data_IF_988647918736
#
_entry.id   IF_988647918736
#
_cell.length_a   1.000
_cell.length_b   1.000
_cell.length_c   1.000
_cell.angle_alpha   90.00
_cell.angle_beta   90.00
_cell.angle_gamma   90.00
#
_symmetry.space_group_name_H-M   'P 1'
#
loop_
_entity.id
_entity.type
_entity.pdbx_description
1 polymer ?
#
# COMPACT_ATOMS: atom_id res chain seq x y z
N UNK A 1 -7.22 8.78 -43.13
CA UNK A 1 -8.51 8.69 -41.93
C UNK A 1 -7.71 8.18 -40.87
N UNK A 2 -8.95 8.18 -39.88
CA UNK A 2 -8.00 7.55 -38.55
C UNK A 2 -7.57 8.61 -38.06
N UNK A 3 -7.70 9.11 -36.25
CA UNK A 3 -7.13 10.54 -35.22
C UNK A 3 -8.06 11.72 -35.12
N UNK A 4 -9.14 11.28 -34.98
CA UNK A 4 -10.17 12.20 -34.28
C UNK A 4 -11.34 11.43 -33.43
N UNK A 5 -11.41 10.18 -32.95
CA UNK A 5 -12.49 9.72 -32.60
C UNK A 5 -12.23 9.49 -30.94
N UNK A 6 -11.05 9.66 -30.70
CA UNK A 6 -10.43 9.06 -29.05
C UNK A 6 -10.71 10.21 -28.13
N UNK A 7 -10.90 11.31 -28.88
CA UNK A 7 -10.81 12.63 -27.85
C UNK A 7 -12.46 12.95 -27.65
N UNK A 8 -13.67 12.41 -28.17
CA UNK A 8 -14.85 12.64 -27.75
C UNK A 8 -15.53 11.43 -27.01
N UNK A 9 -14.74 10.28 -27.13
CA UNK A 9 -15.17 9.28 -25.70
C UNK A 9 -14.77 9.45 -24.48
N UNK A 10 -13.11 10.24 -24.59
CA UNK A 10 -12.40 10.44 -23.41
C UNK A 10 -13.55 11.48 -22.78
N UNK A 11 -14.00 12.70 -23.20
CA UNK A 11 -14.63 13.76 -22.97
C UNK A 11 -15.79 13.61 -22.45
N UNK A 12 -16.49 12.40 -23.10
CA UNK A 12 -17.97 11.80 -22.37
C UNK A 12 -18.10 11.10 -21.46
N UNK A 13 -16.65 10.96 -20.84
CA UNK A 13 -16.71 10.04 -19.41
C UNK A 13 -16.50 10.96 -17.65
N UNK A 14 -15.79 12.16 -18.45
CA UNK A 14 -15.78 13.52 -17.44
C UNK A 14 -16.81 14.13 -17.29
N UNK A 15 -18.55 13.73 -17.36
CA UNK A 15 -19.09 14.80 -16.77
C UNK A 15 -19.68 14.41 -15.39
N UNK A 16 -19.74 13.01 -15.26
CA UNK A 16 -19.74 12.06 -13.78
C UNK A 16 -19.04 12.76 -12.86
N UNK A 17 -17.59 13.13 -13.08
CA UNK A 17 -17.03 13.46 -12.02
C UNK A 17 -16.94 14.81 -11.79
N UNK A 18 -17.51 15.54 -12.42
CA UNK A 18 -18.06 17.06 -12.28
C UNK A 18 -19.68 17.24 -11.17
N UNK A 19 -20.34 16.21 -11.46
CA UNK A 19 -21.50 15.89 -10.69
C UNK A 19 -21.38 15.96 -9.04
N UNK A 20 -19.57 15.54 -8.52
CA UNK A 20 -19.67 15.33 -6.80
C UNK A 20 -19.72 16.52 -6.63
N UNK A 21 -19.36 17.54 -6.74
CA UNK A 21 -18.73 19.09 -6.54
C UNK A 21 -19.67 19.62 -5.98
N UNK A 22 -21.10 19.53 -5.68
CA UNK A 22 -21.99 19.88 -4.74
C UNK A 22 -22.49 19.20 -3.65
N UNK A 23 -21.36 18.72 -2.79
CA UNK A 23 -22.05 18.20 -1.68
C UNK A 23 -22.00 18.69 -0.41
N UNK A 24 -23.08 18.57 -0.05
CA UNK A 24 -23.34 19.65 1.38
C UNK A 24 -22.48 19.42 2.39
N UNK A 25 -21.62 19.65 2.89
CA UNK A 25 -21.09 19.80 3.38
C UNK A 25 -21.02 18.67 4.85
N UNK A 26 -20.52 17.65 4.83
CA UNK A 26 -20.17 16.19 5.98
C UNK A 26 -20.71 17.36 7.33
N UNK A 27 -21.07 16.25 8.39
CA UNK A 27 -21.03 16.70 9.36
C UNK A 27 -19.30 16.22 10.16
N UNK A 28 -18.70 15.51 9.37
CA UNK A 28 -17.22 14.93 9.65
C UNK A 28 -16.59 16.26 9.12
N UNK A 29 -16.86 16.44 8.20
CA UNK A 29 -16.12 18.15 7.35
C UNK A 29 -16.43 19.43 8.25
N UNK A 30 -17.43 19.35 9.08
CA UNK A 30 -18.04 20.77 9.74
C UNK A 30 -17.23 20.45 11.37
N UNK A 31 -17.14 19.16 11.21
CA UNK A 31 -16.23 19.12 12.85
C UNK A 31 -14.93 19.33 12.71
N UNK A 32 -14.10 18.54 11.57
CA UNK A 32 -13.32 19.47 11.22
C UNK A 32 -12.64 20.78 11.13
N UNK A 33 -13.58 21.53 10.26
CA UNK A 33 -12.98 22.64 10.24
C UNK A 33 -13.26 23.73 11.35
N UNK A 34 -14.52 23.55 12.34
CA UNK A 34 -14.50 23.78 13.69
C UNK A 34 -13.29 23.56 14.96
N UNK A 35 -12.83 22.26 14.77
CA UNK A 35 -11.85 22.17 15.78
C UNK A 35 -10.02 22.42 15.21
N UNK A 36 -10.14 23.02 13.73
CA UNK A 36 -8.99 23.35 12.75
C UNK A 36 -9.34 25.39 13.24
N UNK A 37 -10.36 25.97 13.07
CA UNK A 37 -10.14 26.90 13.73
C UNK A 37 -9.96 27.21 15.25
N UNK A 38 -10.75 26.01 16.02
CA UNK A 38 -10.28 26.22 17.31
C UNK A 38 -8.85 26.05 17.76
N UNK A 39 -7.79 25.41 16.73
CA UNK A 39 -6.67 25.11 16.89
C UNK A 39 -5.74 26.21 16.22
N UNK A 40 -5.78 26.72 15.32
CA UNK A 40 -5.44 27.93 14.81
C UNK A 40 -5.44 29.07 15.79
N UNK A 41 -6.21 29.88 16.62
CA UNK A 41 -6.71 30.40 17.63
C UNK A 41 -5.82 29.49 18.67
N UNK A 42 -5.78 28.71 18.82
CA UNK A 42 -4.21 27.90 20.06
C UNK A 42 -2.99 28.59 19.79
N UNK A 43 -2.31 28.08 18.37
CA UNK A 43 -1.66 28.19 17.94
C UNK A 43 -1.17 30.01 17.75
N UNK A 44 -2.25 30.87 17.34
CA UNK A 44 -1.73 32.42 17.02
C UNK A 44 -1.74 32.75 18.84
N UNK A 45 -2.53 32.79 20.20
CA UNK A 45 -2.04 32.86 21.15
C UNK A 45 -0.84 32.04 22.27
N UNK A 46 -0.28 30.88 21.20
CA UNK A 46 1.49 30.57 21.59
C UNK A 46 1.92 31.19 20.47
N UNK A 47 1.96 31.86 19.67
CA UNK A 47 3.13 32.54 18.92
C UNK A 47 3.19 34.20 19.72
N UNK A 48 1.85 34.71 19.90
CA UNK A 48 1.91 36.05 21.04
C UNK A 48 2.88 35.58 22.25
N UNK A 49 2.32 34.67 22.98
CA UNK A 49 3.02 34.47 24.23
C UNK A 49 4.59 34.19 24.00
N UNK A 50 4.99 33.00 22.67
CA UNK A 50 6.26 33.17 22.91
C UNK A 50 7.16 34.38 22.33
N UNK A 51 6.02 35.06 21.51
CA UNK A 51 6.67 36.66 20.99
C UNK A 51 7.51 37.21 21.98
N UNK A 52 6.17 37.35 23.05
CA UNK A 52 6.27 38.52 24.42
C UNK A 52 7.72 37.72 24.81
N UNK A 53 8.03 36.66 25.09
CA UNK A 53 8.59 35.90 25.88
C UNK A 53 10.08 36.32 25.12
N UNK A 54 10.23 36.44 23.83
CA UNK A 54 11.22 36.81 23.20
C UNK A 54 11.43 38.16 23.08
N UNK A 55 10.67 39.18 23.20
CA UNK A 55 11.21 40.62 23.14
C UNK A 55 11.52 41.06 24.33
N UNK A 56 11.30 40.00 25.59
CA UNK A 56 11.75 40.31 26.94
C UNK A 56 13.29 40.38 27.22
N UNK A 57 13.56 41.45 26.90
CA UNK A 57 14.96 42.24 27.23
C UNK A 57 15.48 42.21 28.63
N UNK A 58 14.47 41.67 29.69
CA UNK A 58 14.90 41.79 30.78
C UNK A 58 15.53 39.76 30.99
N UNK A 59 15.46 39.12 29.94
CA UNK A 59 15.43 37.69 30.37
C UNK A 59 16.97 37.59 29.60
N UNK A 60 17.51 36.87 29.63
CA UNK A 60 18.66 36.05 29.34
C UNK A 60 18.41 35.11 27.99
N UNK A 61 18.45 34.51 26.94
CA UNK A 61 18.91 33.61 25.99
C UNK A 61 18.25 32.49 26.19
N UNK A 62 19.30 32.08 27.44
CA UNK A 62 18.50 30.37 28.14
C UNK A 62 17.67 30.57 28.44
N UNK A 63 16.95 31.23 29.82
CA UNK A 63 15.92 31.61 30.02
C UNK A 63 14.53 31.55 29.75
N UNK A 64 14.51 32.31 28.12
CA UNK A 64 13.81 32.60 26.93
C UNK A 64 13.56 31.33 26.55
N UNK A 65 14.29 30.74 25.93
CA UNK A 65 14.55 29.12 25.52
C UNK A 65 13.98 28.06 26.36
N UNK A 66 14.13 28.05 27.67
CA UNK A 66 13.46 27.40 28.97
C UNK A 66 12.12 28.00 28.97
N UNK A 67 11.57 29.10 29.33
CA UNK A 67 9.78 29.09 28.90
C UNK A 67 8.94 29.14 28.17
N UNK A 68 10.08 29.11 26.63
CA UNK A 68 9.61 28.52 25.00
C UNK A 68 8.94 27.16 25.37
N UNK A 69 10.23 26.37 25.87
CA UNK A 69 10.08 24.49 25.69
C UNK A 69 9.25 24.44 26.87
N UNK A 70 8.90 25.34 28.55
CA UNK A 70 7.50 24.86 29.11
C UNK A 70 6.05 25.51 28.27
N UNK A 71 6.41 26.33 27.77
CA UNK A 71 5.37 27.28 26.81
C UNK A 71 5.16 25.80 26.02
N UNK A 72 5.89 25.01 24.85
CA UNK A 72 5.49 24.20 24.18
C UNK A 72 4.68 22.72 24.81
N UNK A 73 5.42 22.89 25.95
CA UNK A 73 4.75 21.95 27.28
C UNK A 73 3.53 21.78 27.63
N UNK A 74 2.61 23.31 27.51
CA UNK A 74 1.62 23.27 27.65
C UNK A 74 0.67 23.59 26.16
N UNK A 75 0.91 23.70 25.05
CA UNK A 75 0.50 23.55 24.25
C UNK A 75 0.51 22.08 23.54
N UNK A 76 1.20 21.60 23.56
CA UNK A 76 1.73 19.87 22.59
C UNK A 76 0.13 19.00 23.02
N UNK A 77 -0.39 18.83 24.13
CA UNK A 77 -2.02 18.41 24.04
C UNK A 77 -3.07 19.03 23.80
N UNK A 78 -2.92 20.44 22.75
CA UNK A 78 -3.70 20.78 21.80
C UNK A 78 -3.62 20.21 20.43
N UNK A 79 -2.14 20.05 20.24
CA UNK A 79 -1.72 19.39 19.00
C UNK A 79 -2.27 18.47 18.98
N UNK A 80 -1.83 16.99 19.82
CA UNK A 80 -2.20 16.02 19.85
C UNK A 80 -3.65 15.58 19.62
N UNK A 81 -4.68 16.53 20.07
CA UNK A 81 -5.86 16.27 20.25
C UNK A 81 -6.52 16.77 18.82
N UNK A 82 -6.02 17.87 18.43
CA UNK A 82 -6.14 18.15 17.21
C UNK A 82 -5.90 16.98 16.06
N UNK A 83 -4.95 16.23 16.34
CA UNK A 83 -4.33 15.65 15.15
C UNK A 83 -5.05 13.69 15.06
N UNK A 84 -5.26 13.65 16.53
CA UNK A 84 -6.26 12.54 16.67
C UNK A 84 -7.36 13.03 16.13
N UNK A 85 -8.26 13.94 16.10
CA UNK A 85 -9.46 13.93 15.85
C UNK A 85 -9.56 14.26 14.03
N UNK A 86 -8.61 15.05 13.89
CA UNK A 86 -8.61 15.03 12.21
C UNK A 86 -7.93 13.64 11.43
N UNK A 87 -7.19 13.13 12.24
CA UNK A 87 -7.06 11.30 11.50
C UNK A 87 -8.00 10.63 11.22
N UNK A 88 -9.11 10.62 12.89
CA UNK A 88 -10.56 9.97 12.80
C UNK A 88 -11.58 10.46 12.03
N UNK A 89 -11.50 12.26 11.70
CA UNK A 89 -12.62 12.43 11.02
C UNK A 89 -12.02 12.38 9.42
N UNK A 90 -10.86 12.10 9.09
CA UNK A 90 -10.12 11.97 7.51
C UNK A 90 -10.32 10.71 7.43
N UNK A 91 -10.64 9.39 8.23
CA UNK A 91 -11.12 8.24 8.02
C UNK A 91 -12.07 7.59 7.60
N UNK A 92 -13.55 8.78 8.26
CA UNK A 92 -14.92 8.61 8.30
C UNK A 92 -15.36 9.24 6.87
N UNK A 93 -14.89 10.43 6.20
CA UNK A 93 -14.51 11.06 4.79
C UNK A 93 -14.11 10.06 4.33
N UNK A 94 -13.07 9.24 4.35
CA UNK A 94 -12.57 8.63 3.47
C UNK A 94 -13.97 7.18 3.33
N UNK A 95 -14.09 6.78 4.55
CA UNK A 95 -14.97 5.48 4.07
C UNK A 95 -16.37 6.19 3.75
N UNK A 96 -16.81 7.48 4.24
CA UNK A 96 -17.99 7.44 2.81
C UNK A 96 -17.63 7.89 1.50
N UNK A 97 -16.76 8.32 1.09
CA UNK A 97 -16.30 8.19 -0.45
C UNK A 97 -16.11 7.15 -0.78
N UNK A 98 -15.60 6.24 -0.21
CA UNK A 98 -15.37 4.75 -0.38
C UNK A 98 -16.88 3.99 -0.22
N UNK A 99 -17.86 4.34 0.30
CA UNK A 99 -19.16 3.52 0.14
C UNK A 99 -20.01 4.20 -0.76
N UNK A 100 -19.72 5.85 -1.50
CA UNK A 100 -20.44 6.10 -2.40
C UNK A 100 -19.74 5.21 -3.87
N UNK A 101 -18.41 4.68 -3.80
CA UNK A 101 -17.94 3.74 -5.41
C UNK A 101 -19.13 2.90 -4.98
N UNK A 102 -19.61 2.66 -6.37
CA UNK A 102 -19.94 1.54 -6.98
C UNK A 102 -18.91 0.49 -7.42
N UNK A 103 -18.58 -0.55 -6.60
CA UNK A 103 -17.72 -1.45 -7.01
C UNK A 103 -17.58 -2.73 -7.89
N UNK A 104 -19.00 -3.00 -7.80
CA UNK A 104 -19.64 -3.38 -8.42
C UNK A 104 -19.62 -3.34 -10.23
N UNK A 105 -20.04 -1.87 -10.27
CA UNK A 105 -19.75 -0.82 -11.32
C UNK A 105 -18.71 -1.16 -12.10
N UNK A 106 -17.36 -0.38 -11.24
CA UNK A 106 -16.02 -0.56 -11.33
C UNK A 106 -15.74 -2.08 -11.92
N UNK A 107 -16.18 -3.02 -11.25
CA UNK A 107 -15.72 -4.38 -11.26
C UNK A 107 -16.22 -4.71 -12.80
N UNK A 108 -17.87 -4.71 -13.29
CA UNK A 108 -18.31 -5.01 -14.45
C UNK A 108 -17.70 -4.13 -15.38
N UNK A 109 -17.68 -2.64 -15.69
CA UNK A 109 -16.56 -2.04 -16.10
C UNK A 109 -15.10 -2.71 -16.74
N UNK A 110 -14.59 -3.31 -15.95
CA UNK A 110 -13.30 -3.67 -16.14
C UNK A 110 -13.07 -5.11 -16.23
N UNK A 111 -13.82 -6.04 -15.72
CA UNK A 111 -14.53 -7.19 -16.82
C UNK A 111 -14.72 -7.09 -18.24
N UNK A 112 -15.75 -5.62 -18.41
CA UNK A 112 -16.27 -5.91 -20.09
C UNK A 112 -15.46 -5.53 -21.13
N UNK A 113 -13.93 -4.56 -19.93
CA UNK A 113 -12.77 -4.47 -20.79
C UNK A 113 -11.82 -6.10 -21.17
N UNK A 114 -11.97 -6.80 -20.34
CA UNK A 114 -11.27 -7.66 -20.65
C UNK A 114 -11.88 -8.99 -21.26
N UNK A 115 -13.30 -8.99 -21.61
CA UNK A 115 -14.25 -10.15 -21.91
C UNK A 115 -13.56 -10.20 -23.54
N UNK A 116 -12.64 -9.20 -24.07
CA UNK A 116 -12.85 -9.33 -25.48
C UNK A 116 -11.07 -10.44 -25.90
N UNK A 117 -10.16 -10.16 -25.22
CA UNK A 117 -9.16 -11.05 -25.09
C UNK A 117 -8.80 -12.35 -24.62
N UNK A 118 -10.18 -12.24 -23.14
CA UNK A 118 -10.40 -13.77 -23.01
C UNK A 118 -11.33 -14.69 -24.22
N UNK A 119 -12.39 -14.13 -24.63
CA UNK A 119 -12.58 -14.83 -25.51
C UNK A 119 -11.62 -14.58 -26.98
N UNK A 120 -10.75 -13.61 -27.09
CA UNK A 120 -9.99 -13.95 -28.41
C UNK A 120 -8.65 -15.22 -27.70
N UNK A 121 -8.49 -15.18 -26.68
CA UNK A 121 -7.39 -16.13 -25.87
C UNK A 121 -8.10 -17.77 -26.34
N UNK A 122 -9.77 -17.92 -25.74
CA UNK A 122 -10.18 -19.24 -25.65
C UNK A 122 -10.65 -19.68 -27.43
N UNK A 123 -10.83 -18.81 -27.80
CA UNK A 123 -11.03 -19.22 -29.70
C UNK A 123 -9.54 -19.33 -30.35
N UNK A 124 -8.29 -18.41 -29.94
CA UNK A 124 -6.95 -18.48 -30.79
C UNK A 124 -5.47 -19.00 -30.05
N UNK A 125 -6.10 -18.83 -28.98
CA UNK A 125 -4.92 -19.46 -27.93
C UNK A 125 -4.42 -21.26 -28.15
N UNK A 126 -2.53 -21.08 -28.48
CA UNK A 126 -2.15 -22.52 -28.36
C UNK A 126 -2.57 -23.34 -27.33
N UNK A 127 -3.23 -22.91 -25.95
CA UNK A 127 -3.94 -23.77 -24.94
C UNK A 127 -4.95 -24.44 -25.12
N UNK A 128 -6.03 -23.39 -26.15
CA UNK A 128 -7.23 -24.05 -26.86
C UNK A 128 -7.60 -24.88 -27.70
N UNK A 129 -6.26 -25.17 -28.62
CA UNK A 129 -6.55 -25.89 -29.70
C UNK A 129 -5.61 -27.70 -29.00
N UNK A 130 -6.34 -28.50 -28.72
CA UNK A 130 -5.66 -29.61 -28.16
C UNK A 130 -4.97 -30.40 -29.39
N UNK A 131 -4.11 -29.84 -30.01
CA UNK A 131 -3.86 -30.55 -31.13
C UNK A 131 -2.65 -31.82 -30.92
N UNK A 132 -3.29 -32.60 -31.49
CA UNK A 132 -2.76 -33.88 -31.10
C UNK A 132 -1.12 -34.03 -30.78
N UNK A 133 -0.58 -33.79 -31.60
CA UNK A 133 1.15 -33.82 -31.69
C UNK A 133 1.55 -32.93 -30.34
N UNK A 134 1.10 -31.96 -30.16
CA UNK A 134 1.04 -31.04 -28.79
C UNK A 134 1.08 -32.09 -27.61
N UNK A 135 -0.49 -32.92 -27.42
CA UNK A 135 -0.37 -33.81 -26.67
C UNK A 135 0.23 -34.94 -25.91
N UNK A 136 0.94 -35.35 -27.51
CA UNK A 136 2.31 -36.42 -27.14
C UNK A 136 3.44 -35.53 -27.16
N UNK A 137 3.94 -34.48 -27.23
CA UNK A 137 4.86 -34.20 -27.26
C UNK A 137 5.14 -33.79 -25.41
N UNK A 138 3.85 -32.75 -24.86
CA UNK A 138 3.93 -32.66 -23.60
C UNK A 138 3.94 -33.76 -22.48
N UNK A 139 3.27 -34.85 -23.10
CA UNK A 139 3.14 -36.29 -22.55
C UNK A 139 4.71 -36.71 -22.13
N UNK A 140 5.62 -37.03 -23.45
CA UNK A 140 6.52 -36.80 -23.45
C UNK A 140 7.68 -36.17 -22.51
N UNK A 141 7.64 -34.95 -22.56
CA UNK A 141 8.14 -34.19 -21.35
C UNK A 141 8.27 -34.21 -20.43
N UNK A 142 6.92 -34.58 -20.07
CA UNK A 142 6.18 -35.09 -18.36
C UNK A 142 6.66 -36.67 -18.16
N UNK A 143 6.84 -37.76 -18.83
CA UNK A 143 7.42 -38.80 -18.78
C UNK A 143 8.75 -39.01 -18.02
N UNK A 144 9.43 -37.91 -19.49
CA UNK A 144 11.05 -37.55 -19.20
C UNK A 144 11.20 -36.90 -17.67
N UNK A 145 10.36 -36.22 -17.20
CA UNK A 145 10.58 -35.33 -15.91
C UNK A 145 10.24 -35.99 -14.85
N UNK A 146 9.40 -37.03 -15.05
CA UNK A 146 8.89 -38.15 -14.25
C UNK A 146 10.28 -39.36 -14.28
N UNK A 147 10.73 -39.86 -14.90
CA UNK A 147 12.12 -40.67 -15.11
C UNK A 147 13.28 -39.90 -14.33
N UNK A 148 13.34 -38.68 -14.47
CA UNK A 148 14.60 -38.17 -14.05
C UNK A 148 14.45 -37.85 -12.47
N UNK A 149 13.07 -37.88 -12.16
CA UNK A 149 12.82 -37.73 -10.26
C UNK A 149 12.82 -38.90 -10.16
N UNK A 150 12.66 -40.15 -10.99
CA UNK A 150 12.70 -41.42 -9.81
C UNK A 150 14.44 -41.88 -9.67
N UNK A 151 15.28 -41.24 -10.60
CA UNK A 151 16.63 -41.66 -10.79
C UNK A 151 17.17 -40.70 -9.67
N UNK A 152 17.01 -39.43 -9.24
CA UNK A 152 17.26 -39.13 -8.29
C UNK A 152 16.73 -39.25 -6.60
N UNK A 153 16.05 -40.00 -6.85
CA UNK A 153 15.16 -40.39 -5.60
C UNK A 153 16.22 -41.65 -5.33
N UNK A 154 16.36 -42.67 -6.23
CA UNK A 154 17.49 -43.53 -6.15
C UNK A 154 18.76 -43.31 -5.37
N UNK A 155 19.43 -42.05 -6.07
CA UNK A 155 20.53 -41.80 -5.99
C UNK A 155 20.85 -41.21 -4.08
N UNK A 156 19.66 -40.55 -3.51
CA UNK A 156 19.60 -39.88 -3.00
C UNK A 156 19.22 -41.28 -1.71
N UNK A 157 18.55 -42.18 -1.96
CA UNK A 157 18.23 -43.64 -0.91
C UNK A 157 19.70 -44.35 -0.86
N UNK A 158 20.24 -44.16 -2.55
CA UNK A 158 21.68 -44.95 -1.70
C UNK A 158 22.83 -44.24 -1.03
N UNK A 159 22.79 -42.77 -1.03
CA UNK A 159 23.35 -41.80 -0.26
C UNK A 159 23.25 -42.35 1.42
N UNK A 160 21.88 -42.46 1.69
CA UNK A 160 21.48 -42.62 3.13
C UNK A 160 21.54 -43.78 3.88
N UNK A 161 21.94 -45.11 2.81
CA UNK A 161 22.11 -46.15 3.18
C UNK A 161 23.82 -46.63 3.46
N UNK A 162 24.75 -45.79 2.69
CA UNK A 162 26.21 -45.92 2.88
C UNK A 162 26.08 -45.87 4.21
N UNK A 163 26.82 -46.44 5.13
CA UNK A 163 27.75 -46.50 6.33
C UNK A 163 28.77 -45.44 6.14
N UNK A 164 28.66 -44.58 7.36
CA UNK A 164 29.48 -43.31 7.64
C UNK A 164 30.94 -44.32 8.15
N UNK A 165 31.84 -43.37 7.66
CA UNK A 165 33.04 -44.32 8.10
C UNK A 165 33.59 -43.60 9.56
N UNK A 166 34.60 -44.48 10.29
CA UNK A 166 34.41 -44.19 11.36
C UNK A 166 35.20 -42.92 11.82
N UNK A 167 34.93 -42.26 12.72
CA UNK A 167 35.82 -40.50 12.90
C UNK A 167 37.44 -40.93 13.05
N UNK A 168 37.91 -40.43 12.91
CA UNK A 168 39.48 -40.54 13.25
C UNK A 168 40.07 -39.84 14.29
N UNK A 169 40.61 -40.34 15.01
CA UNK A 169 40.97 -39.95 16.66
C UNK A 169 41.73 -38.89 16.71
N UNK A 170 41.19 -37.44 17.39
CA UNK A 170 41.89 -36.52 17.27
C UNK A 170 43.68 -36.35 18.09
N UNK A 171 44.59 -35.75 17.79
CA UNK A 171 45.70 -35.70 17.77
C UNK A 171 46.17 -34.92 19.10
N UNK A 172 47.14 -35.28 19.98
CA UNK A 172 47.24 -34.75 21.09
C UNK A 172 47.80 -33.63 21.31
N UNK A 173 47.45 -33.12 21.94
CA UNK A 173 47.42 -31.31 22.43
C UNK A 173 48.95 -31.30 22.63
N UNK A 174 49.72 -30.20 22.05
CA UNK A 174 50.89 -29.76 21.99
C UNK A 174 51.12 -29.41 23.64
N UNK A 175 52.26 -29.98 24.56
CA UNK A 175 52.74 -29.24 25.28
C UNK A 175 53.49 -28.12 25.34
N UNK A 176 53.23 -26.88 26.06
CA UNK A 176 53.37 -25.32 26.02
C UNK A 176 54.97 -24.91 26.49
#
# INVERSE_FOLDING_TARGET
MIRALSLAAALALLPVSAAVAQESKTAAEIQLEAAGAAFETKMEEFGERAEAIQDDDALDETTKGLRIAALWSEYQPHVSAFTSLATQQAGEIAQQALAEIDIDAVVAEALAGVEPMVQGLASNGAWAHADPDQMVTYGLMADYAVGQSEEALDEVEAAFNTPLAPPTPPAPPAEA
#
